data_IF_433097782234
#
_entry.id   IF_433097782234
#
_cell.length_a   1.000
_cell.length_b   1.000
_cell.length_c   1.000
_cell.angle_alpha   90.00
_cell.angle_beta   90.00
_cell.angle_gamma   90.00
#
_symmetry.space_group_name_H-M   'P 1'
#
loop_
_entity.id
_entity.type
_entity.pdbx_description
1 polymer ?
#
# COMPACT_ATOMS: atom_id res chain seq x y z
N UNK A 1 43.53 1.44 17.54
CA UNK A 1 43.01 1.97 18.73
C UNK A 1 41.77 2.42 18.71
N UNK A 2 40.79 1.44 18.60
CA UNK A 2 39.12 1.78 18.61
C UNK A 2 38.63 2.71 19.83
N UNK A 3 39.02 4.22 19.67
CA UNK A 3 38.52 5.00 20.67
C UNK A 3 37.03 4.56 21.23
N UNK A 4 36.84 3.58 22.14
CA UNK A 4 35.85 2.94 22.87
C UNK A 4 34.45 4.30 22.64
N UNK A 5 33.29 3.50 21.93
CA UNK A 5 31.86 4.63 21.71
C UNK A 5 31.65 4.77 23.31
N UNK A 6 32.10 5.59 23.60
CA UNK A 6 30.91 5.88 25.51
C UNK A 6 28.94 5.89 25.03
N UNK A 7 28.87 4.76 24.80
CA UNK A 7 27.32 4.91 24.79
C UNK A 7 26.41 4.96 25.58
N UNK A 8 26.81 5.30 26.87
CA UNK A 8 25.99 5.73 27.90
C UNK A 8 25.97 6.74 28.10
N UNK A 9 26.83 8.26 27.24
CA UNK A 9 25.97 9.48 26.35
C UNK A 9 25.02 9.48 25.51
N UNK A 10 24.55 8.54 25.37
CA UNK A 10 23.73 8.50 23.90
C UNK A 10 22.31 8.70 24.70
N UNK A 11 22.11 9.99 25.16
CA UNK A 11 20.40 10.77 25.85
C UNK A 11 19.75 9.86 24.36
N UNK A 12 18.86 9.05 24.81
CA UNK A 12 17.75 9.06 24.18
C UNK A 12 16.96 10.13 23.41
N UNK A 13 16.70 10.42 22.80
CA UNK A 13 16.17 11.49 21.73
C UNK A 13 14.34 11.59 22.57
N UNK A 14 14.38 12.49 22.98
CA UNK A 14 13.22 13.62 23.84
C UNK A 14 12.45 13.84 23.02
N UNK A 15 11.31 13.26 22.57
CA UNK A 15 10.03 13.36 21.64
C UNK A 15 9.33 12.17 20.89
N UNK A 16 8.57 11.64 20.83
CA UNK A 16 7.57 10.78 19.75
C UNK A 16 8.56 10.98 18.24
N UNK A 17 8.93 9.45 18.16
CA UNK A 17 9.42 9.35 16.65
C UNK A 17 8.52 10.00 15.70
N UNK A 18 8.67 11.16 14.97
CA UNK A 18 8.18 11.72 14.00
C UNK A 18 7.70 11.06 13.04
N UNK A 19 6.94 10.24 12.90
CA UNK A 19 6.50 9.25 12.13
C UNK A 19 5.91 10.43 11.05
N UNK A 20 5.99 10.19 9.53
CA UNK A 20 5.18 10.92 8.65
C UNK A 20 3.73 10.45 8.95
N UNK A 21 2.55 11.42 9.33
CA UNK A 21 1.38 10.69 10.09
C UNK A 21 0.60 10.26 8.28
N UNK A 22 1.17 10.97 7.16
CA UNK A 22 0.44 10.03 5.73
C UNK A 22 1.21 8.76 5.28
N UNK A 23 2.30 8.51 5.95
CA UNK A 23 3.23 6.67 5.69
C UNK A 23 2.58 6.14 7.00
N UNK A 24 1.49 6.51 7.85
CA UNK A 24 1.12 5.46 8.71
C UNK A 24 0.28 4.32 8.21
N UNK A 25 0.57 3.15 7.95
CA UNK A 25 -0.70 2.24 7.58
C UNK A 25 -2.06 2.02 8.92
N UNK A 26 -3.15 2.36 8.66
CA UNK A 26 -4.24 2.37 9.29
C UNK A 26 -5.01 0.44 8.76
N UNK A 27 -4.77 -0.58 9.76
CA UNK A 27 -5.62 -1.59 9.48
C UNK A 27 -6.96 -1.15 9.48
N UNK A 28 -7.61 -1.89 8.71
CA UNK A 28 -9.14 -1.79 8.00
C UNK A 28 -9.55 -3.51 8.13
N UNK A 29 -10.90 -3.85 8.52
CA UNK A 29 -11.39 -4.78 7.92
C UNK A 29 -12.44 -4.74 7.23
N UNK A 30 -12.34 -5.97 6.19
CA UNK A 30 -12.84 -6.21 4.90
C UNK A 30 -13.68 -7.32 5.08
N UNK A 31 -14.90 -8.02 4.70
CA UNK A 31 -15.66 -8.82 4.23
C UNK A 31 -15.20 -9.14 3.27
N UNK A 32 -14.79 -10.39 2.48
CA UNK A 32 -14.72 -10.74 1.04
C UNK A 32 -15.28 -12.00 0.49
N UNK A 33 -15.43 -12.32 -0.37
CA UNK A 33 -16.00 -13.53 -0.80
C UNK A 33 -14.84 -14.91 -0.85
N UNK A 34 -15.31 -15.55 -0.23
CA UNK A 34 -14.08 -16.54 0.45
C UNK A 34 -13.15 -17.28 -1.27
N UNK A 35 -14.33 -17.29 -1.94
CA UNK A 35 -13.96 -17.27 -3.47
C UNK A 35 -12.90 -16.53 -3.91
N UNK A 36 -13.31 -15.19 -3.94
CA UNK A 36 -12.23 -13.93 -4.70
C UNK A 36 -10.87 -13.67 -3.33
N UNK A 37 -10.86 -14.21 -2.13
CA UNK A 37 -9.66 -14.09 -1.06
C UNK A 37 -8.82 -15.47 -1.66
N UNK A 38 -9.54 -16.75 -2.42
CA UNK A 38 -8.86 -17.68 -2.89
C UNK A 38 -8.01 -17.24 -4.05
N UNK A 39 -8.75 -16.76 -4.87
CA UNK A 39 -8.09 -15.71 -6.43
C UNK A 39 -7.09 -14.76 -5.79
N UNK A 40 -7.35 -14.39 -5.33
CA UNK A 40 -6.14 -13.12 -4.63
C UNK A 40 -4.99 -13.78 -3.96
N UNK A 41 -5.13 -14.99 -3.14
CA UNK A 41 -4.14 -16.11 -2.62
C UNK A 41 -3.35 -16.32 -3.70
N UNK A 42 -3.84 -16.96 -4.79
CA UNK A 42 -3.36 -17.52 -5.77
C UNK A 42 -2.17 -16.68 -6.53
N UNK A 43 -2.75 -15.77 -6.84
CA UNK A 43 -2.23 -14.51 -7.40
C UNK A 43 -0.94 -14.15 -7.43
N UNK A 44 -0.71 -13.81 -5.75
CA UNK A 44 -0.19 -13.14 -5.02
C UNK A 44 1.05 -14.01 -5.05
N UNK A 45 0.55 -15.39 -4.70
CA UNK A 45 1.48 -16.32 -4.95
C UNK A 45 2.48 -16.72 -5.55
N UNK A 46 2.07 -16.36 -6.84
CA UNK A 46 2.29 -16.36 -8.54
C UNK A 46 3.18 -15.30 -8.50
N UNK A 47 2.86 -14.13 -8.10
CA UNK A 47 3.69 -12.74 -8.36
C UNK A 47 4.77 -12.73 -7.18
N UNK A 48 5.05 -13.49 -5.93
CA UNK A 48 5.81 -13.85 -5.01
C UNK A 48 6.04 -12.87 -3.87
N UNK A 49 4.47 -12.16 -3.83
CA UNK A 49 4.23 -10.74 -3.13
C UNK A 49 2.96 -11.65 -1.95
N UNK A 50 3.11 -11.13 -0.39
CA UNK A 50 1.88 -11.15 0.49
C UNK A 50 0.68 -10.55 -0.11
N UNK A 51 -0.49 -12.07 -0.03
CA UNK A 51 -1.73 -11.46 -0.66
C UNK A 51 -2.46 -9.72 -0.20
N UNK A 52 -2.32 -9.60 1.28
CA UNK A 52 -2.36 -8.45 1.59
C UNK A 52 -1.80 -7.32 1.15
N UNK A 53 0.02 -7.42 0.25
CA UNK A 53 0.25 -6.25 -0.37
C UNK A 53 -0.29 -5.99 -1.70
N UNK A 54 -0.75 -7.25 -2.20
CA UNK A 54 -1.54 -7.43 -3.51
C UNK A 54 -2.86 -6.59 -3.90
N UNK A 55 -3.64 -6.97 -2.60
CA UNK A 55 -4.64 -6.16 -1.86
C UNK A 55 -4.37 -4.26 -2.05
N UNK A 56 -3.47 -4.04 -1.34
CA UNK A 56 -3.24 -2.65 -1.18
C UNK A 56 -2.55 -2.28 -2.48
N UNK A 57 -1.70 -2.77 -3.34
CA UNK A 57 -1.43 -2.39 -4.79
C UNK A 57 -2.59 -2.28 -5.60
N UNK A 58 -3.63 -3.25 -5.76
CA UNK A 58 -4.64 -2.65 -6.27
C UNK A 58 -5.61 -1.53 -6.14
N UNK A 59 -5.68 -1.26 -4.50
CA UNK A 59 -6.24 -0.36 -4.60
C UNK A 59 -5.94 0.65 -4.61
N UNK A 60 -4.09 0.97 -4.55
CA UNK A 60 -3.39 2.31 -4.74
C UNK A 60 -3.57 2.64 -6.39
N UNK A 61 -3.58 1.74 -7.04
CA UNK A 61 -3.37 1.65 -8.64
C UNK A 61 -5.02 1.50 -8.97
N UNK A 62 -6.10 1.48 -8.62
CA UNK A 62 -7.22 1.43 -8.97
C UNK A 62 -7.45 3.47 -8.33
N UNK A 63 -6.96 3.61 -7.28
CA UNK A 63 -7.36 4.98 -6.74
C UNK A 63 -6.47 5.73 -7.44
N UNK A 64 -5.22 5.53 -7.68
CA UNK A 64 -4.02 6.70 -9.08
C UNK A 64 -4.32 6.29 -10.34
N UNK A 65 -5.68 5.86 -10.44
CA UNK A 65 -5.82 6.00 -12.24
C UNK A 65 -5.38 4.62 -12.95
N UNK A 66 -4.47 4.10 -12.57
CA UNK A 66 -3.57 2.66 -13.35
C UNK A 66 -4.17 1.87 -13.66
N UNK A 67 -5.08 1.28 -12.62
CA UNK A 67 -5.75 0.41 -13.02
C UNK A 67 -7.55 0.71 -13.30
N UNK A 68 -7.84 0.51 -14.70
CA UNK A 68 -8.72 1.20 -15.07
C UNK A 68 -9.61 -0.36 -15.61
N UNK A 69 -10.61 -0.35 -15.25
CA UNK A 69 -11.35 -1.78 -15.24
C UNK A 69 -12.37 -0.93 -17.05
N UNK A 70 -11.96 -2.55 -17.90
CA UNK A 70 -12.13 -2.35 -19.32
C UNK A 70 -13.78 -1.74 -19.54
N UNK A 71 -14.43 -2.61 -18.87
CA UNK A 71 -15.97 -2.27 -18.44
C UNK A 71 -16.50 -0.91 -17.60
N UNK A 72 -15.27 -0.11 -17.12
CA UNK A 72 -16.08 0.88 -16.43
C UNK A 72 -15.68 1.69 -17.77
N UNK A 73 -17.09 2.55 -18.25
CA UNK A 73 -17.22 3.64 -19.49
C UNK A 73 -16.35 4.65 -18.38
N UNK A 74 -15.11 5.31 -19.26
CA UNK A 74 -14.24 6.36 -18.64
C UNK A 74 -14.85 7.73 -19.44
N UNK A 75 -15.57 7.62 -18.16
CA UNK A 75 -16.51 9.30 -19.18
C UNK A 75 -15.53 10.53 -18.95
N UNK A 76 -14.34 10.51 -18.07
CA UNK A 76 -13.43 11.34 -18.28
C UNK A 76 -12.79 11.69 -19.94
N UNK A 77 -12.28 10.26 -20.08
CA UNK A 77 -12.11 9.93 -21.49
C UNK A 77 -12.58 10.36 -22.53
N UNK A 78 -14.00 9.69 -22.67
CA UNK A 78 -14.75 10.54 -23.33
C UNK A 78 -15.12 11.76 -23.63
N UNK A 79 -15.24 12.72 -22.40
CA UNK A 79 -15.38 13.83 -22.39
C UNK A 79 -14.61 14.61 -22.84
N UNK A 80 -13.17 14.10 -22.67
CA UNK A 80 -11.86 14.63 -23.53
C UNK A 80 -12.25 14.41 -24.77
N UNK A 81 -12.37 13.47 -25.63
CA UNK A 81 -12.55 12.74 -26.63
C UNK A 81 -13.45 13.87 -27.37
N UNK A 82 -14.25 13.98 -26.90
CA UNK A 82 -15.69 14.80 -27.61
C UNK A 82 -15.65 16.32 -27.43
N UNK A 83 -14.66 17.13 -27.07
CA UNK A 83 -14.01 18.33 -27.05
C UNK A 83 -12.89 18.86 -28.09
#
# INVERSE_FOLDING_TARGET
MKREYDLQKLKRRPGRVKVDPDAARTPISIRLDGKVLADLRSEADRLGVPYQTLIGSILHRYVTGELVDPKALDLARLIAEAS
#
